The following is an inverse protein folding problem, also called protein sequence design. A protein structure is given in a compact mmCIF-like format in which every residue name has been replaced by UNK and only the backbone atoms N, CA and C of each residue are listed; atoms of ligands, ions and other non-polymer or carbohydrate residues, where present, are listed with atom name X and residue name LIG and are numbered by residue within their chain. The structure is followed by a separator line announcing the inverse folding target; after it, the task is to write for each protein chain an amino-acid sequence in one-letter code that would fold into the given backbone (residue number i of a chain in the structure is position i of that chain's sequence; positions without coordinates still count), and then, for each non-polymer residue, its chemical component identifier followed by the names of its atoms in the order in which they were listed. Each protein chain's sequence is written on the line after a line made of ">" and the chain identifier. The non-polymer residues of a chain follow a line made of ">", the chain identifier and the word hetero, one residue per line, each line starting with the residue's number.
data_IF_345694989133
#
_entry.id   IF_345694989133
#
_cell.length_a   1.000
_cell.length_b   1.000
_cell.length_c   1.000
_cell.angle_alpha   90.00
_cell.angle_beta   90.00
_cell.angle_gamma   90.00
#
_symmetry.space_group_name_H-M   'P 1'
#
loop_
_entity.id
_entity.type
_entity.pdbx_description
1 polymer ?
#
# COMPACT_ATOMS: atom_id res chain seq x y z
N UNK A 1 -0.88 24.72 3.98
CA UNK A 1 -0.26 23.34 5.30
C UNK A 1 0.81 22.94 4.49
N UNK A 2 2.17 22.09 5.01
CA UNK A 2 3.22 21.58 4.79
C UNK A 2 2.61 19.97 4.22
N UNK A 3 2.77 20.00 2.63
CA UNK A 3 2.65 19.00 1.66
C UNK A 3 3.56 17.90 2.27
N UNK A 4 3.29 16.58 2.85
CA UNK A 4 4.63 15.64 2.78
C UNK A 4 4.70 14.86 1.71
N UNK A 5 5.76 14.92 0.53
CA UNK A 5 6.10 13.96 -0.26
C UNK A 5 5.84 12.68 -0.14
N UNK A 6 5.24 12.11 -1.19
CA UNK A 6 4.62 11.01 -1.21
C UNK A 6 5.51 9.84 -1.46
N UNK A 7 6.28 9.50 -1.65
CA UNK A 7 7.52 8.98 -1.62
C UNK A 7 8.55 8.67 -0.41
N UNK A 8 7.78 9.73 0.77
CA UNK A 8 8.16 9.29 2.05
C UNK A 8 7.59 8.11 2.55
N UNK A 9 6.70 7.61 2.15
CA UNK A 9 5.73 6.26 2.29
C UNK A 9 6.08 4.98 2.27
N UNK A 10 7.74 4.77 1.20
CA UNK A 10 8.51 4.01 0.48
C UNK A 10 9.12 3.88 2.13
N UNK A 11 10.06 4.75 2.32
CA UNK A 11 11.50 4.86 3.52
C UNK A 11 10.51 4.07 5.28
N UNK A 12 9.46 5.19 5.07
CA UNK A 12 8.41 5.01 6.41
C UNK A 12 8.09 3.53 6.65
N UNK A 13 7.10 2.56 5.24
CA UNK A 13 6.78 1.41 5.17
C UNK A 13 8.17 0.11 5.49
N UNK A 14 9.04 0.56 4.93
CA UNK A 14 10.56 -0.29 4.94
C UNK A 14 10.89 0.08 6.34
N UNK A 15 11.03 0.85 7.20
CA UNK A 15 11.47 1.32 8.50
C UNK A 15 10.59 0.73 9.45
N UNK A 16 8.92 0.26 8.77
CA UNK A 16 8.02 -0.09 10.27
C UNK A 16 8.13 -1.84 9.83
N UNK A 17 8.15 -2.22 8.50
CA UNK A 17 8.45 -3.50 8.23
C UNK A 17 9.90 -4.02 9.58
N UNK A 18 10.70 -3.24 9.27
CA UNK A 18 12.05 -3.75 10.12
C UNK A 18 12.03 -3.94 11.24
N UNK A 19 11.02 -2.60 12.06
CA UNK A 19 11.02 -3.21 13.78
C UNK A 19 9.97 -4.01 13.79
N UNK A 20 9.48 -4.72 13.11
CA UNK A 20 8.57 -5.56 13.19
C UNK A 20 6.68 -5.67 13.04
N UNK A 21 6.62 -4.53 12.43
CA UNK A 21 5.28 -4.44 11.83
C UNK A 21 4.87 -5.35 10.91
N UNK A 22 3.48 -5.74 10.79
CA UNK A 22 3.25 -6.71 9.83
C UNK A 22 1.50 -6.65 9.05
N UNK A 23 0.97 -5.73 10.00
CA UNK A 23 -0.09 -5.00 9.31
C UNK A 23 -0.18 -3.31 8.61
N UNK A 24 0.06 -3.46 7.55
CA UNK A 24 -0.15 -2.03 6.88
C UNK A 24 -1.16 -1.76 6.09
N UNK A 25 -1.73 -0.50 6.78
CA UNK A 25 -3.03 0.24 6.20
C UNK A 25 -2.53 1.55 5.06
N UNK A 26 -3.83 1.18 4.01
CA UNK A 26 -3.36 2.43 3.14
C UNK A 26 -4.78 2.06 2.60
N UNK A 27 -5.13 3.02 1.51
CA UNK A 27 -6.18 3.62 0.57
C UNK A 27 -5.99 3.86 -0.84
N UNK A 28 -6.56 4.43 -1.62
CA UNK A 28 -6.87 4.87 -2.86
C UNK A 28 -6.35 6.31 -2.81
N UNK A 29 -7.37 7.08 -2.07
CA UNK A 29 -6.91 8.43 -1.64
C UNK A 29 -6.30 9.13 -1.11
N UNK A 30 -5.24 7.70 -0.22
CA UNK A 30 -3.84 8.53 0.60
C UNK A 30 -2.79 8.45 -0.88
N UNK A 31 -3.01 8.45 -2.08
CA UNK A 31 -2.37 8.58 -3.43
C UNK A 31 -0.95 7.73 -3.10
N UNK A 32 -0.46 6.75 -2.06
CA UNK A 32 0.83 6.31 -1.84
C UNK A 32 0.77 4.81 -2.01
N UNK A 33 -0.47 4.17 -2.68
CA UNK A 33 0.06 2.53 -2.99
C UNK A 33 0.94 2.29 -3.61
N UNK A 34 1.50 2.78 -4.22
CA UNK A 34 2.98 2.21 -5.64
C UNK A 34 4.22 2.45 -4.59
N UNK A 35 3.98 4.06 -3.58
CA UNK A 35 5.53 3.66 -2.94
C UNK A 35 5.37 2.19 -1.52
N UNK A 36 4.53 2.02 -0.98
CA UNK A 36 4.03 1.12 -0.27
C UNK A 36 3.90 -0.09 -0.67
N UNK A 37 3.59 -0.45 -1.76
CA UNK A 37 3.52 -1.93 -2.55
C UNK A 37 5.09 -1.95 -2.71
N UNK A 38 6.00 -0.78 -3.37
CA UNK A 38 7.27 -0.71 -3.75
C UNK A 38 7.92 -1.30 -2.24
N UNK A 39 8.12 -0.67 -1.18
CA UNK A 39 8.28 -1.11 -0.03
C UNK A 39 8.53 -2.64 0.17
N UNK A 40 6.77 -2.72 0.23
CA UNK A 40 6.38 -4.49 0.72
C UNK A 40 7.39 -5.58 -0.05
N UNK A 41 7.26 -5.14 -1.56
CA UNK A 41 7.91 -5.79 -2.82
C UNK A 41 8.84 -5.78 -2.05
N UNK A 42 9.92 -4.67 -2.09
CA UNK A 42 11.67 -4.96 -1.87
C UNK A 42 11.75 -5.63 -0.30
N UNK A 43 11.07 -5.70 0.99
CA UNK A 43 10.84 -6.59 1.92
C UNK A 43 11.42 -7.81 1.37
N UNK A 44 9.81 -8.29 0.52
CA UNK A 44 9.60 -9.88 0.39
C UNK A 44 11.09 -10.16 -0.48
N UNK A 45 11.73 -9.11 -1.59
CA UNK A 45 12.64 -9.53 -2.45
C UNK A 45 14.42 -9.62 -1.65
N UNK A 46 14.00 -8.68 -0.50
CA UNK A 46 15.46 -9.19 0.50
C UNK A 46 15.73 -10.38 1.43
N UNK A 47 14.49 -10.56 1.60
CA UNK A 47 14.06 -11.99 2.43
C UNK A 47 13.88 -11.58 4.20
N UNK A 48 13.51 -10.00 4.42
CA UNK A 48 13.09 -9.62 5.38
C UNK A 48 11.64 -10.51 5.80
N UNK A 49 10.50 -10.31 4.79
CA UNK A 49 9.93 -11.24 5.19
C UNK A 49 8.90 -11.91 4.28
N UNK A 50 7.60 -12.39 4.01
CA UNK A 50 6.89 -13.87 2.70
C UNK A 50 5.99 -12.29 2.75
N UNK A 51 5.22 -12.90 1.48
CA UNK A 51 3.65 -12.17 1.36
C UNK A 51 2.52 -12.77 2.08
N UNK A 52 2.64 -13.80 3.05
CA UNK A 52 2.13 -14.35 3.54
C UNK A 52 2.19 -13.75 4.79
N UNK A 53 3.34 -12.63 5.66
CA UNK A 53 3.72 -12.74 6.86
C UNK A 53 3.16 -10.85 7.16
N UNK A 54 2.72 -10.58 5.96
CA UNK A 54 1.71 -8.91 5.50
C UNK A 54 0.64 -8.75 5.41
N UNK A 55 -0.60 -8.67 6.02
CA UNK A 55 -1.21 -8.26 6.40
C UNK A 55 -1.63 -6.72 5.83
N UNK A 56 -1.91 -6.58 4.43
CA UNK A 56 -2.27 -5.57 3.73
C UNK A 56 -3.66 -4.91 3.52
N UNK A 57 -4.22 -3.80 4.01
CA UNK A 57 -5.39 -3.34 3.55
C UNK A 57 -5.38 -1.88 2.71
N UNK A 58 -6.30 -1.72 1.83
CA UNK A 58 -6.89 -0.84 0.75
C UNK A 58 -8.07 -0.25 1.46
N UNK A 59 -8.77 0.76 0.89
CA UNK A 59 -10.29 1.35 0.90
C UNK A 59 -10.86 1.39 -0.27
N UNK A 60 -11.89 1.27 -0.52
CA UNK A 60 -12.35 2.07 -1.93
C UNK A 60 -12.67 3.29 -1.45
N UNK A 61 -12.42 3.98 -2.88
CA UNK A 61 -12.80 5.35 -2.49
C UNK A 61 -14.44 5.77 -2.98
N UNK A 62 -14.90 7.31 -2.35
CA UNK A 62 -16.26 7.29 -2.26
C UNK A 62 -16.61 7.90 -3.44
N UNK A 63 -15.71 8.15 -4.58
CA UNK A 63 -16.16 8.04 -6.12
C UNK A 63 -16.40 6.55 -6.92
N UNK A 64 -16.34 5.48 -6.35
CA UNK A 64 -16.32 3.93 -6.87
C UNK A 64 -17.19 3.11 -6.24
N UNK A 65 -18.39 3.87 -5.05
CA UNK A 65 -19.07 2.91 -4.56
C UNK A 65 -20.45 2.67 -5.49
N UNK A 66 -20.59 3.02 -7.12
CA UNK A 66 -21.16 2.09 -7.50
C UNK A 66 -20.86 0.65 -7.91
N UNK A 67 -21.69 -0.19 -7.64
CA UNK A 67 -21.31 -2.11 -7.72
C UNK A 67 -20.55 -1.77 -8.54
N UNK A 68 -20.90 -1.88 -9.86
CA UNK A 68 -20.31 -1.49 -11.50
C UNK A 68 -18.89 -1.09 -11.49
N UNK A 69 -18.62 -0.16 -10.35
CA UNK A 69 -16.93 0.48 -9.99
C UNK A 69 -15.86 0.14 -8.97
N UNK A 70 -16.84 -0.84 -8.35
CA UNK A 70 -16.06 -1.30 -7.10
C UNK A 70 -15.31 -2.66 -7.67
N UNK A 71 -14.88 -3.31 -7.99
CA UNK A 71 -13.63 -4.34 -8.68
C UNK A 71 -12.87 -3.52 -9.90
N UNK A 72 -13.29 -2.52 -10.55
CA UNK A 72 -12.22 -1.77 -11.29
C UNK A 72 -11.32 -0.82 -9.64
N UNK A 73 -11.80 -0.20 -9.53
CA UNK A 73 -11.20 0.19 -8.20
C UNK A 73 -10.28 -0.59 -7.68
N UNK A 74 -10.82 -1.63 -7.24
CA UNK A 74 -9.35 -2.48 -6.61
C UNK A 74 -8.77 -3.02 -7.18
N UNK A 75 -8.96 -3.32 -8.91
CA UNK A 75 -7.91 -3.51 -9.60
C UNK A 75 -6.36 -2.62 -9.92
N UNK A 76 -7.13 -1.21 -10.07
CA UNK A 76 -6.45 -0.52 -9.94
C UNK A 76 -5.73 -0.31 -8.92
N UNK A 77 -5.76 -0.49 -7.83
CA UNK A 77 -5.34 -0.48 -6.06
C UNK A 77 -3.99 -1.68 -6.17
N UNK A 78 -4.47 -2.77 -6.85
CA UNK A 78 -4.09 -3.98 -7.07
C UNK A 78 -2.29 -3.72 -8.23
N UNK A 79 -2.98 -2.87 -9.09
CA UNK A 79 -2.29 -2.28 -9.99
C UNK A 79 -1.06 -1.70 -9.31
N UNK A 80 -1.21 -0.74 -8.62
CA UNK A 80 -0.64 0.46 -7.85
C UNK A 80 0.68 -0.26 -6.76
N UNK A 81 0.09 -1.79 -6.39
CA UNK A 81 0.65 -2.65 -5.56
C UNK A 81 1.46 -3.21 -6.04
N UNK A 82 1.22 -3.71 -7.25
CA UNK A 82 2.09 -4.84 -8.39
C UNK A 82 2.19 -6.13 -6.97
#
# INVERSE_FOLDING_TARGET
>A
PVEVPKDKALEATKLAIEVGFRHVDCAYAYNNEEYVGLAIRSKIADGTVKREDIFYTSKLWCNSHRPELVRPALERSLKNLQ
#
